data_IF_279084302271
#
_entry.id   IF_279084302271
#
_cell.length_a   1.000
_cell.length_b   1.000
_cell.length_c   1.000
_cell.angle_alpha   90.00
_cell.angle_beta   90.00
_cell.angle_gamma   90.00
#
_symmetry.space_group_name_H-M   'P 1'
#
loop_
_entity.id
_entity.type
_entity.pdbx_description
1 polymer ?
#
# COMPACT_ATOMS: atom_id res chain seq x y z
N UNK A 1 -20.49 46.97 -53.28
CA UNK A 1 -19.39 46.70 -52.73
C UNK A 1 -19.01 45.75 -51.62
N UNK A 2 -18.27 44.62 -52.24
CA UNK A 2 -16.89 44.67 -51.67
C UNK A 2 -16.77 44.99 -50.12
N UNK A 3 -16.68 43.10 -49.91
CA UNK A 3 -15.60 43.19 -48.62
C UNK A 3 -16.42 42.47 -47.66
N UNK A 4 -15.36 40.85 -47.23
CA UNK A 4 -13.84 40.44 -47.74
C UNK A 4 -13.92 38.45 -46.69
N UNK A 5 -13.78 38.04 -47.48
CA UNK A 5 -13.44 36.78 -46.49
C UNK A 5 -12.30 36.76 -45.33
N UNK A 6 -13.46 36.00 -44.29
CA UNK A 6 -11.77 35.40 -43.60
C UNK A 6 -12.62 33.59 -43.20
N UNK A 7 -12.66 33.17 -43.97
CA UNK A 7 -12.62 31.64 -43.61
C UNK A 7 -11.50 31.55 -42.26
N UNK A 8 -12.12 30.79 -40.92
CA UNK A 8 -11.69 30.47 -39.93
C UNK A 8 -11.15 29.03 -40.27
N UNK A 9 -9.83 28.93 -41.17
CA UNK A 9 -9.16 27.53 -41.20
C UNK A 9 -9.15 26.41 -39.73
N UNK A 10 -9.56 25.50 -39.60
CA UNK A 10 -9.06 24.06 -39.33
C UNK A 10 -7.73 24.19 -38.34
N UNK A 11 -7.86 24.18 -36.89
CA UNK A 11 -6.96 24.12 -36.08
C UNK A 11 -7.62 22.29 -35.85
N UNK A 12 -7.74 21.47 -36.79
CA UNK A 12 -7.57 19.81 -36.86
C UNK A 12 -6.45 19.33 -36.22
N UNK A 13 -5.72 18.66 -35.22
CA UNK A 13 -4.67 17.68 -34.99
C UNK A 13 -3.71 18.59 -34.33
N UNK A 14 -4.01 18.12 -33.48
CA UNK A 14 -2.93 18.06 -32.02
C UNK A 14 -3.91 17.26 -31.24
N UNK A 15 -4.81 16.56 -31.19
CA UNK A 15 -5.17 15.69 -29.58
C UNK A 15 -4.12 14.60 -30.01
N UNK A 16 -2.81 15.00 -30.28
CA UNK A 16 -2.31 13.65 -29.30
C UNK A 16 -2.35 13.74 -28.18
N UNK A 17 -2.48 12.30 -28.14
CA UNK A 17 -3.39 11.64 -26.44
C UNK A 17 -1.79 11.59 -25.60
N UNK A 18 -1.14 12.68 -25.90
CA UNK A 18 -0.39 12.90 -24.07
C UNK A 18 -1.44 12.86 -23.23
N UNK A 19 -2.16 11.62 -22.81
CA UNK A 19 -2.58 11.51 -21.55
C UNK A 19 -1.08 11.54 -20.49
N UNK A 20 -0.85 12.63 -20.05
CA UNK A 20 0.23 13.26 -19.20
C UNK A 20 0.05 12.09 -17.84
N UNK A 21 1.08 11.06 -17.85
CA UNK A 21 0.83 10.18 -16.95
C UNK A 21 1.46 10.88 -15.61
N UNK A 22 0.09 11.60 -15.21
CA UNK A 22 0.29 12.19 -13.89
C UNK A 22 0.86 11.66 -12.97
N UNK A 23 2.03 11.80 -12.11
CA UNK A 23 2.62 11.82 -11.26
C UNK A 23 2.30 11.44 -10.14
N UNK A 24 2.66 10.00 -9.39
CA UNK A 24 2.05 9.55 -8.27
C UNK A 24 2.40 10.77 -7.18
N UNK A 25 3.36 11.57 -7.08
CA UNK A 25 3.28 12.55 -5.96
C UNK A 25 2.18 13.94 -6.31
N UNK A 26 1.60 14.10 -7.48
CA UNK A 26 0.42 15.02 -7.85
C UNK A 26 -0.74 13.98 -7.01
N UNK A 27 -1.00 13.17 -7.44
CA UNK A 27 -1.74 12.05 -6.85
C UNK A 27 -2.37 12.19 -5.31
N UNK A 28 -0.84 11.85 -4.95
CA UNK A 28 -1.21 11.64 -3.79
C UNK A 28 -1.11 13.11 -2.70
N UNK A 29 -0.63 14.42 -3.45
CA UNK A 29 -1.00 15.54 -3.07
C UNK A 29 -2.60 16.10 -2.95
N UNK A 30 -3.31 15.85 -4.27
CA UNK A 30 -4.87 15.86 -3.90
C UNK A 30 -5.38 15.05 -3.42
N UNK A 31 -5.22 13.70 -2.90
CA UNK A 31 -5.54 13.32 -2.18
C UNK A 31 -5.40 13.59 -0.80
N UNK A 32 -4.45 14.42 -0.12
CA UNK A 32 -4.20 15.07 0.80
C UNK A 32 -4.44 16.06 1.52
N UNK A 33 -5.09 17.02 -0.29
CA UNK A 33 -5.86 18.35 0.19
C UNK A 33 -7.50 17.80 0.52
N UNK A 34 -7.69 16.92 -0.64
CA UNK A 34 -8.91 16.41 -0.40
C UNK A 34 -9.80 15.62 0.86
N UNK A 35 -8.95 14.76 1.63
CA UNK A 35 -8.92 14.01 2.22
C UNK A 35 -8.20 14.29 4.08
N UNK A 36 -7.52 15.38 4.47
CA UNK A 36 -6.81 15.76 5.57
C UNK A 36 -6.58 14.93 6.34
N UNK A 37 -7.67 14.27 7.31
CA UNK A 37 -8.15 13.71 8.46
C UNK A 37 -7.54 12.39 7.94
N UNK A 38 -8.10 11.75 6.96
CA UNK A 38 -7.59 10.28 6.34
C UNK A 38 -6.25 10.35 5.82
N UNK A 39 -5.69 11.20 5.07
CA UNK A 39 -4.15 11.42 4.86
C UNK A 39 -3.19 11.59 6.50
N UNK A 40 -3.93 12.01 7.39
CA UNK A 40 -3.01 12.20 8.73
C UNK A 40 -2.99 10.36 9.00
N UNK A 41 -4.45 10.30 9.50
CA UNK A 41 -4.78 8.62 10.35
C UNK A 41 -3.49 7.33 9.17
N UNK A 42 -3.47 7.82 8.29
CA UNK A 42 -2.58 7.08 7.27
C UNK A 42 -1.37 6.86 7.20
N UNK A 43 -0.52 8.49 7.24
CA UNK A 43 0.62 8.72 7.28
C UNK A 43 1.53 8.28 6.29
N UNK A 44 2.95 8.46 6.26
CA UNK A 44 3.70 8.16 5.76
C UNK A 44 4.34 6.73 6.63
N UNK A 45 5.11 6.29 6.03
CA UNK A 45 6.23 4.82 6.72
C UNK A 45 7.21 5.45 7.86
N UNK A 46 7.62 5.38 9.20
CA UNK A 46 8.31 5.67 10.08
C UNK A 46 8.48 5.09 11.18
N UNK A 47 9.36 4.44 11.44
CA UNK A 47 9.54 3.99 12.74
C UNK A 47 9.33 4.74 14.33
N UNK A 48 9.07 6.39 13.57
CA UNK A 48 8.40 7.04 14.68
C UNK A 48 6.89 7.46 14.85
N UNK A 49 6.45 6.36 14.16
CA UNK A 49 4.57 6.53 14.08
C UNK A 49 4.03 5.20 14.72
N UNK A 50 2.82 5.31 14.66
CA UNK A 50 1.75 4.48 14.63
C UNK A 50 0.62 4.99 13.68
N UNK A 51 0.74 5.45 13.01
CA UNK A 51 0.28 5.50 11.52
C UNK A 51 -0.02 4.51 10.51
N UNK A 52 -1.53 4.21 10.24
CA UNK A 52 -2.01 3.10 9.08
C UNK A 52 -0.48 2.70 8.68
N UNK A 53 0.33 3.21 7.56
CA UNK A 53 1.31 3.08 6.51
C UNK A 53 2.71 1.85 7.54
N UNK A 54 3.01 2.60 8.63
CA UNK A 54 3.83 2.29 9.67
C UNK A 54 3.50 0.94 10.41
N UNK A 55 2.48 1.03 11.00
CA UNK A 55 1.29 0.01 11.36
C UNK A 55 1.51 -1.33 10.46
N UNK A 56 1.32 -1.07 9.55
CA UNK A 56 1.22 -2.22 8.16
C UNK A 56 2.67 -2.94 7.79
N UNK A 57 3.85 -1.87 7.79
CA UNK A 57 5.05 -2.35 7.38
C UNK A 57 5.57 -3.27 8.78
N UNK A 58 4.99 -2.70 9.99
CA UNK A 58 5.35 -3.86 11.17
C UNK A 58 5.17 -4.71 10.73
N UNK A 59 3.82 -5.05 10.88
CA UNK A 59 2.63 -5.93 10.88
C UNK A 59 3.13 -6.95 9.99
N UNK A 60 3.33 -6.51 8.60
CA UNK A 60 4.03 -7.44 7.78
C UNK A 60 5.00 -8.09 7.41
N UNK A 61 5.97 -6.94 8.43
CA UNK A 61 7.63 -7.64 8.20
C UNK A 61 7.96 -9.01 9.35
N UNK A 62 6.72 -8.53 10.62
CA UNK A 62 6.81 -9.80 11.78
C UNK A 62 6.61 -11.30 11.29
N UNK A 63 5.79 -11.21 10.46
CA UNK A 63 4.75 -12.57 9.66
C UNK A 63 6.30 -13.27 9.34
N UNK A 64 7.30 -12.99 9.08
CA UNK A 64 8.33 -13.86 8.65
C UNK A 64 8.25 -14.67 7.18
N UNK A 65 7.18 -14.32 6.36
CA UNK A 65 7.24 -15.11 5.13
C UNK A 65 8.23 -14.65 4.02
N UNK A 66 8.11 -15.02 2.91
CA UNK A 66 8.80 -14.97 1.90
C UNK A 66 9.25 -13.21 1.34
N UNK A 67 9.96 -13.04 1.34
CA UNK A 67 11.09 -11.61 1.30
C UNK A 67 11.79 -11.53 0.22
N UNK A 68 12.34 -12.76 -0.88
CA UNK A 68 13.11 -13.12 -1.64
C UNK A 68 13.74 -12.34 -2.02
N UNK A 69 13.07 -11.36 -2.67
CA UNK A 69 13.28 -9.87 -3.66
C UNK A 69 13.94 -8.85 -2.73
N UNK A 70 15.34 -8.45 -3.63
CA UNK A 70 15.92 -7.33 -2.82
C UNK A 70 15.17 -6.05 -2.20
N UNK A 71 14.01 -5.45 -3.03
CA UNK A 71 13.32 -4.31 -2.40
C UNK A 71 11.88 -4.87 -2.12
N UNK A 72 11.53 -6.13 -2.14
CA UNK A 72 10.48 -6.57 -1.15
C UNK A 72 9.53 -6.44 -2.18
N UNK A 73 9.10 -6.49 -3.81
CA UNK A 73 8.52 -6.37 -4.53
C UNK A 73 7.66 -7.67 -4.81
N UNK A 74 6.19 -8.13 -4.68
CA UNK A 74 6.08 -8.96 -5.35
C UNK A 74 6.08 -10.35 -4.13
N UNK A 75 6.35 -10.00 -3.17
CA UNK A 75 7.05 -10.99 -2.25
C UNK A 75 5.55 -11.25 -1.41
N UNK A 76 6.06 -12.40 -0.63
CA UNK A 76 4.37 -12.56 0.46
C UNK A 76 4.45 -11.85 1.36
N UNK A 77 5.51 -11.12 1.65
CA UNK A 77 5.29 -9.48 2.97
C UNK A 77 4.98 -9.05 2.30
N UNK A 78 5.05 -8.14 1.13
CA UNK A 78 4.58 -7.45 0.14
C UNK A 78 3.11 -7.30 0.05
N UNK A 79 2.97 -8.76 -0.54
CA UNK A 79 1.62 -8.92 -0.81
C UNK A 79 0.08 -8.58 0.88
N UNK A 80 0.96 -9.36 2.20
CA UNK A 80 0.58 -9.42 3.27
C UNK A 80 0.16 -7.31 3.89
N UNK A 81 0.93 -6.53 3.35
CA UNK A 81 1.52 -5.31 3.48
C UNK A 81 0.02 -4.38 2.80
N UNK A 82 0.32 -4.99 1.66
CA UNK A 82 -1.15 -3.79 0.60
C UNK A 82 -2.05 -4.28 0.81
N UNK A 83 -2.45 -5.71 1.33
CA UNK A 83 -3.86 -6.17 1.88
C UNK A 83 -3.94 -5.36 3.06
N UNK A 84 -3.17 -5.51 4.23
CA UNK A 84 -3.56 -5.11 5.42
C UNK A 84 -3.84 -3.69 5.49
N UNK A 85 -2.84 -3.22 4.96
CA UNK A 85 -2.84 -1.69 4.39
C UNK A 85 -4.42 -1.17 3.98
N UNK A 86 -4.67 -1.88 3.09
CA UNK A 86 -6.08 -1.50 2.38
C UNK A 86 -7.26 -1.72 3.49
N UNK A 87 -7.20 -2.72 4.41
CA UNK A 87 -7.88 -3.54 4.95
C UNK A 87 -8.58 -2.42 6.44
N UNK A 88 -7.22 -1.70 6.64
CA UNK A 88 -7.22 -1.16 7.60
C UNK A 88 -7.65 0.09 7.47
N UNK A 89 -7.55 0.76 6.42
CA UNK A 89 -7.88 2.15 5.73
C UNK A 89 -9.53 1.47 5.46
N UNK A 90 -10.09 1.12 4.78
CA UNK A 90 -11.58 0.44 4.69
C UNK A 90 -12.24 0.49 6.09
N UNK A 91 -11.72 -0.29 6.84
CA UNK A 91 -11.89 -0.92 8.49
C UNK A 91 -12.22 0.86 9.24
N UNK A 92 -11.65 1.65 8.75
CA UNK A 92 -11.22 2.67 9.77
C UNK A 92 -11.99 4.09 9.10
N UNK A 93 -12.25 4.16 7.59
CA UNK A 93 -12.76 4.83 7.37
C UNK A 93 -14.14 4.34 6.30
N UNK A 94 -13.31 4.06 4.59
CA UNK A 94 -14.28 3.22 4.41
C UNK A 94 -13.77 2.49 2.65
N UNK A 95 -14.19 1.71 2.17
CA UNK A 95 -13.46 1.26 0.54
C UNK A 95 -13.19 2.43 -0.77
N UNK A 96 -14.56 3.42 -0.17
CA UNK A 96 -13.70 4.34 -1.27
C UNK A 96 -12.41 5.54 -1.02
N UNK A 97 -12.24 5.93 0.27
CA UNK A 97 -10.92 6.25 0.51
C UNK A 97 -9.76 5.34 0.51
N UNK A 98 -10.05 4.26 0.75
CA UNK A 98 -8.39 3.14 0.97
C UNK A 98 -8.43 3.12 -0.90
N UNK A 99 -9.64 2.70 -1.88
CA UNK A 99 -9.27 3.10 -3.38
C UNK A 99 -8.73 4.46 -3.89
N UNK A 100 -9.14 5.21 -3.47
CA UNK A 100 -8.41 6.63 -3.94
C UNK A 100 -6.70 6.99 -3.68
N UNK A 101 -6.58 6.56 -2.72
CA UNK A 101 -5.15 6.65 -1.84
C UNK A 101 -4.60 5.33 -2.45
N UNK A 102 -4.91 4.38 -2.52
CA UNK A 102 -4.36 3.27 -3.10
C UNK A 102 -3.73 3.29 -4.12
N UNK A 103 -5.15 3.63 -5.25
CA UNK A 103 -4.87 4.04 -6.77
C UNK A 103 -4.10 5.63 -7.08
N UNK A 104 -3.71 6.57 -6.25
CA UNK A 104 -2.82 7.37 -6.31
C UNK A 104 -1.74 6.25 -6.04
N UNK A 105 -1.02 5.45 -5.29
CA UNK A 105 0.13 5.23 -5.34
C UNK A 105 0.31 4.89 -6.55
N UNK A 106 -0.35 4.27 -7.14
CA UNK A 106 -0.11 3.11 -8.32
C UNK A 106 0.89 4.23 -9.18
N UNK A 107 1.53 3.73 -10.45
CA UNK A 107 1.71 4.69 -11.74
C UNK A 107 0.48 4.27 -12.91
N UNK A 108 -0.23 3.47 -13.23
CA UNK A 108 -1.25 2.74 -14.00
C UNK A 108 -2.28 2.01 -13.10
N UNK A 109 -3.19 2.54 -12.52
CA UNK A 109 -4.41 2.14 -11.82
C UNK A 109 -5.23 1.14 -12.23
N UNK A 110 -5.15 1.31 -14.01
CA UNK A 110 -6.07 0.81 -14.90
C UNK A 110 -5.19 -0.20 -14.81
N UNK A 111 -5.24 -1.58 -14.07
CA UNK A 111 -4.61 -3.06 -14.53
C UNK A 111 -5.94 -3.90 -14.80
N UNK A 112 -5.43 -4.82 -16.38
CA UNK A 112 -6.02 -5.44 -16.79
C UNK A 112 -6.02 -7.15 -16.09
N UNK A 113 -6.96 -7.23 -15.81
CA UNK A 113 -7.07 -8.83 -14.33
C UNK A 113 -6.97 -9.63 -15.18
N UNK A 114 -7.17 -9.31 -16.63
CA UNK A 114 -6.66 -10.99 -17.87
C UNK A 114 -5.12 -11.08 -17.86
N UNK A 115 -4.49 -9.83 -17.43
CA UNK A 115 -2.88 -9.88 -17.74
C UNK A 115 -2.18 -10.71 -16.55
N UNK A 116 -1.09 -12.10 -16.67
CA UNK A 116 -0.50 -12.48 -15.43
C UNK A 116 0.96 -12.34 -16.21
N UNK A 117 1.21 -11.91 -17.19
CA UNK A 117 2.90 -12.42 -17.39
C UNK A 117 3.29 -10.31 -17.76
N UNK A 118 4.16 -10.09 -17.52
CA UNK A 118 4.95 -8.25 -17.52
C UNK A 118 6.51 -9.10 -18.06
N UNK A 119 6.68 -8.26 -19.00
CA UNK A 119 8.20 -8.25 -19.42
C UNK A 119 8.60 -7.38 -18.33
N UNK A 120 8.61 -6.45 -17.40
CA UNK A 120 8.78 -5.74 -16.34
C UNK A 120 8.51 -6.41 -14.81
N UNK A 121 9.48 -6.23 -14.04
CA UNK A 121 9.15 -6.63 -12.68
C UNK A 121 8.15 -5.33 -11.71
N UNK A 122 8.64 -4.08 -12.25
CA UNK A 122 7.74 -2.95 -11.52
C UNK A 122 6.56 -3.10 -12.17
N UNK A 123 5.72 -3.88 -13.61
CA UNK A 123 4.64 -3.23 -13.95
C UNK A 123 3.78 -4.76 -13.08
N UNK A 124 4.90 -5.70 -12.96
CA UNK A 124 3.95 -6.95 -11.97
C UNK A 124 3.89 -6.77 -11.31
N UNK A 125 5.13 -6.08 -9.96
CA UNK A 125 4.29 -5.78 -8.42
C UNK A 125 3.45 -4.23 -8.67
N UNK A 126 2.84 -3.72 -9.20
CA UNK A 126 1.74 -3.00 -9.39
C UNK A 126 0.70 -3.55 -9.70
N UNK A 127 0.56 -4.27 -10.27
CA UNK A 127 -0.11 -5.20 -10.79
C UNK A 127 -0.53 -6.63 -9.36
N UNK A 128 0.33 -7.01 -8.87
CA UNK A 128 0.10 -7.81 -7.55
C UNK A 128 -0.53 -6.64 -6.08
N UNK A 129 -0.07 -5.34 -6.33
CA UNK A 129 -0.04 -4.67 -5.63
C UNK A 129 -1.47 -4.35 -5.42
N UNK A 130 -2.44 -3.62 -6.80
CA UNK A 130 -3.83 -3.29 -7.17
C UNK A 130 -4.58 -4.72 -6.67
N UNK A 131 -4.39 -6.14 -7.14
CA UNK A 131 -5.45 -7.30 -6.58
C UNK A 131 -5.08 -7.17 -5.09
N UNK A 132 -4.23 -7.24 -4.39
CA UNK A 132 -4.22 -7.33 -2.89
C UNK A 132 -5.11 -6.21 -2.43
N UNK A 133 -5.16 -5.14 -3.08
CA UNK A 133 -5.78 -3.38 -2.43
C UNK A 133 -6.85 -4.24 -2.54
N UNK A 134 -7.80 -4.74 -3.54
CA UNK A 134 -8.89 -5.34 -3.68
C UNK A 134 -9.34 -6.11 -2.65
N UNK A 135 -8.74 -7.21 -2.34
CA UNK A 135 -8.91 -8.36 -1.53
C UNK A 135 -8.87 -7.36 0.03
N UNK A 136 -8.06 -6.39 0.32
CA UNK A 136 -8.15 -5.74 1.51
C UNK A 136 -9.15 -5.09 1.55
N UNK A 137 -9.95 -4.19 0.80
CA UNK A 137 -11.05 -3.35 0.78
C UNK A 137 -12.03 -4.28 1.10
N UNK A 138 -12.29 -5.40 0.42
CA UNK A 138 -13.17 -6.67 0.96
C UNK A 138 -13.26 -6.91 2.26
N UNK A 139 -11.90 -7.02 3.08
CA UNK A 139 -11.67 -7.61 4.18
C UNK A 139 -12.25 -6.58 5.47
N UNK A 140 -11.52 -5.38 4.91
CA UNK A 140 -11.61 -3.94 5.80
C UNK A 140 -13.66 -3.61 5.98
N UNK A 141 -14.04 -4.03 4.37
CA UNK A 141 -15.72 -3.65 4.88
C UNK A 141 -16.73 -4.69 5.64
N UNK A 142 -16.20 -5.97 6.07
CA UNK A 142 -16.66 -6.97 6.66
C UNK A 142 -16.14 -6.68 8.09
N UNK A 143 -15.50 -5.84 8.48
CA UNK A 143 -14.47 -5.92 9.57
C UNK A 143 -14.81 -4.19 10.09
N UNK A 144 -15.73 -3.02 10.20
CA UNK A 144 -15.43 -2.04 10.23
C UNK A 144 -15.26 -1.73 12.35
N UNK A 145 -13.99 -0.49 12.06
CA UNK A 145 -13.45 -0.13 13.81
C UNK A 145 -12.50 -1.40 14.04
N UNK A 146 -12.18 -2.17 13.25
CA UNK A 146 -11.50 -3.56 13.69
C UNK A 146 -9.57 -2.73 14.02
N UNK A 147 -9.17 -3.62 15.08
CA UNK A 147 -7.42 -3.24 15.62
C UNK A 147 -6.55 -3.34 14.08
N UNK A 148 -5.56 -3.23 14.08
CA UNK A 148 -4.16 -3.52 12.74
C UNK A 148 -4.32 -5.18 13.10
N UNK A 149 -3.67 -5.22 14.37
CA UNK A 149 -3.30 -6.73 14.61
C UNK A 149 -4.30 -7.81 14.01
N UNK A 150 -5.62 -7.37 14.48
CA UNK A 150 -6.72 -8.69 14.01
C UNK A 150 -7.00 -8.91 12.40
N UNK A 151 -6.99 -7.32 12.02
CA UNK A 151 -7.30 -7.18 11.09
C UNK A 151 -6.04 -7.60 9.87
N UNK A 152 -4.78 -8.30 10.75
CA UNK A 152 -3.58 -9.08 10.28
C UNK A 152 -3.93 -10.08 9.79
N UNK A 153 -4.48 -11.02 11.59
CA UNK A 153 -4.56 -12.11 11.33
C UNK A 153 -5.81 -12.89 10.23
N UNK A 154 -6.57 -11.92 10.08
CA UNK A 154 -7.40 -12.32 9.00
C UNK A 154 -7.34 -11.99 7.59
N UNK A 155 -5.96 -11.15 7.46
CA UNK A 155 -5.10 -11.05 5.93
C UNK A 155 -4.77 -12.57 5.98
N UNK A 156 -3.99 -13.07 7.03
CA UNK A 156 -3.34 -13.98 7.15
C UNK A 156 -3.77 -15.46 6.83
N UNK A 157 -5.31 -15.20 7.60
CA UNK A 157 -6.42 -16.69 7.15
C UNK A 157 -6.80 -16.61 5.53
N UNK A 158 -6.72 -15.59 4.92
CA UNK A 158 -7.66 -15.15 3.47
C UNK A 158 -6.35 -16.01 2.84
N UNK A 159 -4.93 -15.61 2.90
CA UNK A 159 -3.87 -15.95 2.48
C UNK A 159 -3.33 -17.63 2.73
N UNK A 160 -3.79 -17.96 3.68
CA UNK A 160 -3.71 -19.43 3.79
C UNK A 160 -5.16 -20.07 3.01
N UNK A 161 -6.38 -19.65 2.97
CA UNK A 161 -7.59 -20.33 2.97
C UNK A 161 -7.31 -20.27 1.08
N UNK A 162 -7.51 -19.33 0.66
CA UNK A 162 -7.91 -18.66 -0.94
C UNK A 162 -7.32 -17.96 -1.37
N UNK A 163 -5.61 -17.32 -0.72
CA UNK A 163 -4.41 -16.77 -1.45
C UNK A 163 -4.08 -15.37 -1.87
N UNK A 164 -3.29 -14.77 -1.84
CA UNK A 164 -2.61 -13.58 -2.01
C UNK A 164 -2.12 -13.70 -3.65
N UNK A 165 -1.90 -12.11 -3.92
CA UNK A 165 -1.37 -12.46 -5.36
C UNK A 165 0.55 -11.59 -4.96
N UNK A 166 0.91 -13.04 -5.87
CA UNK A 166 2.13 -12.65 -5.83
C UNK A 166 3.13 -12.72 -7.47
N UNK A 167 4.71 -12.04 -7.40
CA UNK A 167 5.21 -12.37 -8.45
C UNK A 167 6.40 -12.99 -8.81
N UNK A 168 6.41 -14.09 -10.02
CA UNK A 168 8.05 -14.58 -9.47
C UNK A 168 8.63 -14.20 -11.19
N UNK A 169 9.81 -14.59 -11.23
CA UNK A 169 10.39 -14.38 -12.40
C UNK A 169 10.35 -15.81 -12.70
N UNK A 170 9.79 -16.09 -13.90
CA UNK A 170 9.92 -17.17 -15.39
C UNK A 170 11.40 -16.91 -16.29
N UNK A 171 11.99 -17.95 -16.50
CA UNK A 171 12.84 -18.24 -17.17
C UNK A 171 12.18 -19.25 -18.37
N UNK A 172 11.36 -19.21 -19.49
CA UNK A 172 11.32 -20.14 -21.05
C UNK A 172 11.84 -19.48 -21.84
N UNK A 173 12.57 -20.65 -23.05
CA UNK A 173 12.30 -20.11 -23.94
C UNK A 173 13.71 -19.09 -24.10
N UNK A 174 14.94 -18.86 -23.37
CA UNK A 174 15.67 -17.98 -23.40
C UNK A 174 15.01 -16.40 -22.86
N UNK A 175 13.94 -16.67 -22.47
CA UNK A 175 13.32 -15.16 -22.62
C UNK A 175 12.90 -15.24 -21.00
N UNK A 176 13.25 -14.03 -20.24
CA UNK A 176 12.78 -13.61 -18.78
C UNK A 176 11.67 -12.84 -18.67
N UNK A 177 10.58 -13.02 -18.08
CA UNK A 177 9.14 -12.58 -17.71
C UNK A 177 8.90 -12.62 -16.36
N UNK A 178 8.15 -11.64 -15.79
CA UNK A 178 7.22 -11.70 -14.48
C UNK A 178 6.18 -12.37 -14.81
N UNK A 179 5.76 -13.33 -14.04
CA UNK A 179 4.47 -14.43 -13.90
C UNK A 179 3.65 -13.11 -12.51
N UNK A 180 2.69 -13.29 -12.04
CA UNK A 180 1.42 -13.11 -11.24
C UNK A 180 0.65 -13.99 -11.02
N UNK A 181 0.45 -14.90 -9.88
CA UNK A 181 -0.17 -15.72 -9.35
C UNK A 181 -0.88 -15.34 -7.94
N UNK A 182 -1.98 -16.20 -7.94
CA UNK A 182 -2.80 -15.75 -6.56
C UNK A 182 -2.08 -17.28 -5.58
N UNK A 183 -1.24 -16.96 -4.99
CA UNK A 183 -0.13 -18.12 -4.21
C UNK A 183 -1.03 -18.25 -2.87
N UNK A 184 -0.79 -19.19 -2.15
CA UNK A 184 -1.48 -19.71 -0.73
C UNK A 184 0.05 -20.42 0.07
N UNK A 185 -0.53 -19.38 1.20
CA UNK A 185 0.90 -19.99 2.59
C UNK A 185 0.37 -21.18 2.93
N UNK A 186 1.02 -21.91 3.27
CA UNK A 186 1.26 -23.71 4.21
C UNK A 186 0.85 -23.72 5.42
N UNK A 187 -0.07 -24.16 5.47
CA UNK A 187 -0.36 -24.04 7.42
C UNK A 187 0.91 -23.90 8.02
N UNK A 188 1.98 -24.54 8.06
CA UNK A 188 3.01 -24.23 9.06
C UNK A 188 3.15 -22.75 8.58
N UNK A 189 3.78 -22.18 7.49
CA UNK A 189 3.98 -20.92 7.17
C UNK A 189 3.11 -19.78 7.69
N UNK A 190 1.67 -20.11 7.60
CA UNK A 190 0.44 -19.42 8.46
C UNK A 190 0.53 -19.44 10.01
N UNK A 191 0.91 -20.96 10.73
CA UNK A 191 0.76 -20.63 12.02
C UNK A 191 1.87 -20.28 12.79
N UNK A 192 2.97 -20.40 12.27
CA UNK A 192 4.28 -19.50 12.57
C UNK A 192 4.11 -17.65 12.45
N UNK A 193 3.52 -17.19 11.54
CA UNK A 193 3.15 -15.54 11.34
C UNK A 193 2.33 -15.59 12.24
N UNK A 194 1.24 -16.51 12.32
CA UNK A 194 0.41 -16.14 13.69
C UNK A 194 1.20 -16.08 15.08
N UNK A 195 1.67 -17.08 15.33
CA UNK A 195 2.55 -17.00 16.30
C UNK A 195 4.06 -15.63 16.85
N UNK A 196 3.76 -15.22 15.79
CA UNK A 196 5.02 -13.87 15.18
C UNK A 196 3.64 -12.55 15.72
N UNK A 197 2.33 -12.74 15.09
CA UNK A 197 1.78 -11.50 15.61
C UNK A 197 1.04 -11.64 16.75
N UNK A 198 1.13 -12.67 17.82
CA UNK A 198 0.89 -12.86 19.08
C UNK A 198 1.59 -11.70 20.11
N UNK A 199 2.68 -12.01 19.72
CA UNK A 199 4.12 -11.30 20.31
C UNK A 199 3.57 -9.38 20.33
N UNK A 200 2.57 -9.09 19.37
CA UNK A 200 2.94 -8.07 19.17
C UNK A 200 1.65 -7.22 19.73
N UNK A 201 1.53 -5.66 19.95
CA UNK A 201 0.30 -4.92 20.13
C UNK A 201 -0.17 -4.56 18.97
N UNK A 202 -1.58 -3.83 18.78
CA UNK A 202 -1.89 -3.38 17.52
C UNK A 202 -1.48 -2.68 16.40
N UNK A 203 -0.31 -2.27 16.72
CA UNK A 203 0.70 -0.87 16.09
C UNK A 203 2.12 -1.78 16.10
N UNK A 204 1.96 -3.29 15.70
CA UNK A 204 3.00 -4.12 15.63
C UNK A 204 4.10 -4.23 16.95
N UNK A 205 4.63 -3.26 17.59
CA UNK A 205 5.49 -3.38 18.52
C UNK A 205 5.19 -4.43 19.82
N UNK A 206 6.60 -5.33 19.95
CA UNK A 206 6.31 -5.61 20.91
C UNK A 206 6.57 -5.01 22.43
N UNK A 207 6.13 -5.78 23.41
CA UNK A 207 6.14 -4.19 24.85
C UNK A 207 7.41 -3.96 24.86
N UNK A 208 8.40 -4.49 24.79
CA UNK A 208 9.83 -3.89 24.70
C UNK A 208 10.02 -2.49 23.85
N UNK A 209 9.68 -2.82 22.50
CA UNK A 209 9.41 -1.46 21.49
C UNK A 209 8.68 -0.65 21.51
N UNK A 210 7.31 -0.87 22.03
CA UNK A 210 6.69 0.36 22.43
C UNK A 210 6.93 0.88 23.64
N UNK A 211 7.87 0.45 24.70
CA UNK A 211 8.53 1.30 26.13
C UNK A 211 9.63 1.78 25.37
N UNK A 212 9.94 1.55 24.35
CA UNK A 212 11.32 2.26 23.71
C UNK A 212 10.58 3.34 22.51
N UNK A 213 9.40 2.93 22.11
CA UNK A 213 8.71 3.95 21.37
C UNK A 213 8.22 5.30 22.46
N UNK A 214 7.32 5.33 23.56
CA UNK A 214 6.63 5.68 24.36
C UNK A 214 7.96 6.82 25.23
N UNK A 215 9.18 5.91 25.54
CA UNK A 215 10.23 7.05 26.13
C UNK A 215 10.99 7.95 24.89
N UNK A 216 11.31 7.64 23.64
CA UNK A 216 11.39 8.60 22.43
C UNK A 216 10.40 9.67 22.13
N UNK A 217 9.30 9.24 22.32
CA UNK A 217 8.42 10.65 22.25
C UNK A 217 8.44 11.72 23.39
N UNK A 218 8.67 10.72 24.55
CA UNK A 218 8.59 11.47 25.82
C UNK A 218 9.67 12.48 25.58
N UNK A 219 11.27 11.92 25.39
CA UNK A 219 12.05 12.73 25.66
C UNK A 219 11.88 13.97 24.27
N UNK A 220 11.43 13.56 23.36
CA UNK A 220 11.77 14.70 21.73
C UNK A 220 10.61 15.94 22.54
N UNK A 221 9.30 15.61 23.14
CA UNK A 221 8.02 16.68 23.96
C UNK A 221 9.13 17.37 25.02
N UNK A 222 10.13 16.67 26.06
CA UNK A 222 10.95 17.38 26.78
C UNK A 222 12.30 18.32 25.95
N UNK A 223 12.45 17.65 25.26
CA UNK A 223 13.59 19.06 24.17
C UNK A 223 12.88 19.94 23.39
N UNK A 224 11.59 19.91 22.88
CA UNK A 224 10.91 20.82 22.40
C UNK A 224 10.48 21.97 23.23
N UNK A 225 9.86 21.51 24.54
CA UNK A 225 9.67 22.37 25.31
C UNK A 225 11.17 23.33 26.23
N UNK A 226 11.68 22.51 26.21
CA UNK A 226 13.25 23.03 26.33
C UNK A 226 13.60 24.24 25.62
N UNK A 227 14.17 23.85 24.57
CA UNK A 227 13.94 24.90 23.18
C UNK A 227 13.13 26.11 23.11
N UNK A 228 11.95 25.85 23.26
CA UNK A 228 11.12 27.25 23.33
C UNK A 228 11.38 28.08 24.83
N UNK A 229 11.92 27.58 25.52
CA UNK A 229 12.21 28.17 27.41
C UNK A 229 13.26 28.75 26.85
N UNK A 230 14.41 28.52 25.80
CA UNK A 230 15.71 29.19 26.07
C UNK A 230 15.47 29.91 24.58
N UNK A 231 14.36 30.16 24.04
CA UNK A 231 14.26 31.53 23.21
C UNK A 231 13.03 32.40 24.08
N UNK A 232 12.71 32.02 25.02
CA UNK A 232 12.47 33.64 25.47
C UNK A 232 12.95 33.65 26.58
#
# INVERSE_FOLDING_TARGET
MKRLLLTLSVCLLAACQAQATESRRSKVIRFIISHPIAAQTIGLDSDRATNITSNAVRLSNATKLDNSHRDGRGTQINAVRHTLWQAAITSRFNADIARKIGDAYEINPSIREDQQDYADRYQADQAVDLRNNRIGRKIGTTHNKTNMKTLAGLVLEHFHRHGLWTASEIKENGKTFWRIEQTRIGKKAYQKALTELESLNHNGFTPEQQRRFDQNKTNAITQTIQSIRERQ
#
